data_IF_224188333046
#
_entry.id   IF_224188333046
#
_cell.length_a   1.000
_cell.length_b   1.000
_cell.length_c   1.000
_cell.angle_alpha   90.00
_cell.angle_beta   90.00
_cell.angle_gamma   90.00
#
_symmetry.space_group_name_H-M   'P 1'
#
loop_
_entity.id
_entity.type
_entity.pdbx_description
1 polymer ?
#
# COMPACT_ATOMS: atom_id res chain seq x y z
N UNK A 1 10.61 -32.80 -11.41
CA UNK A 1 9.02 -33.28 -11.43
C UNK A 1 8.24 -32.80 -11.80
N UNK A 2 6.76 -33.18 -12.32
CA UNK A 2 5.87 -32.66 -12.61
C UNK A 2 5.09 -32.13 -11.77
N UNK A 3 4.51 -30.60 -11.23
CA UNK A 3 3.33 -31.03 -10.30
C UNK A 3 2.01 -31.08 -10.42
N UNK A 4 1.62 -31.71 -9.61
CA UNK A 4 0.22 -32.18 -10.11
C UNK A 4 -0.71 -30.95 -10.24
N UNK A 5 -0.48 -30.06 -9.13
CA UNK A 5 -1.53 -28.73 -9.58
C UNK A 5 -0.34 -27.77 -10.08
N UNK A 6 -1.24 -26.93 -10.92
CA UNK A 6 -0.62 -25.35 -11.41
C UNK A 6 -1.71 -24.59 -11.41
N UNK A 7 -0.60 -23.16 -10.60
CA UNK A 7 -1.51 -21.84 -10.79
C UNK A 7 -2.01 -21.87 -12.39
N UNK A 8 -3.51 -20.96 -12.78
CA UNK A 8 -3.49 -20.74 -13.92
C UNK A 8 -3.83 -19.71 -13.96
N UNK A 9 -2.38 -19.06 -14.63
CA UNK A 9 -2.03 -17.38 -14.98
C UNK A 9 -2.84 -16.73 -16.12
N UNK A 10 -4.04 -15.94 -15.52
CA UNK A 10 -4.51 -15.30 -16.28
C UNK A 10 -4.07 -13.66 -16.50
N UNK A 11 -3.56 -13.13 -15.73
CA UNK A 11 -2.66 -11.94 -15.77
C UNK A 11 -1.61 -12.08 -14.89
N UNK A 12 -0.16 -11.12 -15.27
CA UNK A 12 1.06 -11.27 -14.97
C UNK A 12 2.22 -10.07 -15.72
N UNK A 13 2.70 -9.67 -14.70
CA UNK A 13 4.04 -8.51 -15.33
C UNK A 13 4.77 -8.73 -14.07
N UNK A 14 5.89 -8.38 -14.82
CA UNK A 14 7.28 -8.43 -14.18
C UNK A 14 7.17 -6.76 -14.30
N UNK A 15 7.27 -6.49 -12.50
CA UNK A 15 8.37 -5.06 -11.96
C UNK A 15 9.39 -4.89 -12.09
N UNK A 16 9.35 -3.86 -12.93
CA UNK A 16 11.03 -3.58 -13.10
C UNK A 16 11.49 -2.47 -12.40
N UNK A 17 12.67 -2.25 -12.05
CA UNK A 17 13.27 -1.26 -11.05
C UNK A 17 14.00 -0.20 -11.95
N UNK A 18 15.08 0.33 -11.00
CA UNK A 18 16.12 0.92 -12.04
C UNK A 18 16.88 0.04 -12.93
N UNK A 19 17.12 1.02 -14.15
CA UNK A 19 17.83 0.57 -15.32
C UNK A 19 17.53 -0.55 -15.37
N UNK A 20 16.32 -1.16 -15.74
CA UNK A 20 15.53 -2.36 -16.42
C UNK A 20 16.58 -4.06 -15.68
N UNK A 21 16.25 -3.16 -13.95
CA UNK A 21 16.75 -4.64 -13.01
C UNK A 21 15.33 -5.09 -12.28
N UNK A 22 15.48 -5.90 -12.06
CA UNK A 22 14.01 -6.55 -11.42
C UNK A 22 13.94 -5.51 -9.97
N UNK A 23 12.47 -5.37 -9.42
CA UNK A 23 12.28 -4.17 -8.76
C UNK A 23 12.52 -4.80 -6.85
N UNK A 24 13.61 -4.75 -6.10
CA UNK A 24 13.43 -4.91 -4.74
C UNK A 24 12.17 -4.67 -4.13
N UNK A 25 11.67 -5.65 -3.53
CA UNK A 25 10.50 -5.31 -2.44
C UNK A 25 10.18 -6.18 -1.64
N UNK A 26 9.28 -5.97 -0.43
CA UNK A 26 9.24 -7.02 0.69
C UNK A 26 7.94 -7.04 0.41
N UNK A 27 7.36 -8.28 1.51
CA UNK A 27 5.68 -8.39 2.06
C UNK A 27 4.87 -7.65 2.24
N UNK A 28 5.59 -5.88 2.54
CA UNK A 28 4.27 -4.73 2.94
C UNK A 28 4.37 -3.80 1.25
N UNK A 29 4.97 -4.63 0.51
CA UNK A 29 4.98 -3.86 -0.86
C UNK A 29 3.76 -3.78 -1.78
N UNK A 30 2.70 -4.92 -1.61
CA UNK A 30 1.49 -5.29 -1.81
C UNK A 30 0.32 -4.83 -1.23
N UNK A 31 -0.41 -4.29 -1.97
CA UNK A 31 -1.51 -4.16 -1.47
C UNK A 31 -2.89 -4.18 -2.60
N UNK A 32 -4.17 -5.01 -2.53
CA UNK A 32 -5.45 -4.97 -3.20
C UNK A 32 -6.43 -4.27 -2.34
N UNK A 33 -6.65 -2.90 -3.23
CA UNK A 33 -8.00 -2.27 -2.47
C UNK A 33 -7.96 -1.37 -4.04
N UNK A 34 -10.00 -0.83 -3.92
CA UNK A 34 -10.92 0.16 -4.02
C UNK A 34 -9.83 1.80 -4.20
N UNK A 35 -8.83 1.91 -4.39
CA UNK A 35 -7.73 2.53 -4.14
C UNK A 35 -8.54 4.32 -4.74
N UNK A 36 -9.21 4.06 -6.19
CA UNK A 36 -9.87 5.15 -6.97
C UNK A 36 -11.03 5.25 -6.44
N UNK A 37 -11.87 4.68 -5.31
CA UNK A 37 -13.14 4.88 -4.74
C UNK A 37 -14.39 4.99 -5.66
N UNK A 38 -13.75 3.50 -6.45
CA UNK A 38 -14.82 3.40 -7.84
C UNK A 38 -15.86 2.92 -6.98
N UNK A 39 -16.96 3.36 -8.01
CA UNK A 39 -19.00 2.79 -7.83
C UNK A 39 -19.09 2.72 -9.22
N UNK A 40 -19.27 1.15 -9.11
CA UNK A 40 -19.05 -0.07 -7.84
C UNK A 40 -17.46 -0.38 -7.71
N UNK A 41 -17.08 -0.95 -6.76
CA UNK A 41 -16.56 -1.14 -5.85
C UNK A 41 -15.56 -1.86 -6.96
N UNK A 42 -14.22 -1.80 -7.49
CA UNK A 42 -13.42 -2.14 -8.00
C UNK A 42 -11.87 -2.17 -7.52
N UNK A 43 -11.15 -3.40 -7.25
CA UNK A 43 -10.06 -3.41 -6.36
C UNK A 43 -9.12 -3.21 -7.36
N UNK A 44 -7.97 -2.58 -7.49
CA UNK A 44 -6.37 -2.42 -7.34
C UNK A 44 -5.67 -3.40 -7.47
N UNK A 45 -4.49 -3.35 -7.93
CA UNK A 45 -3.43 -4.15 -7.43
C UNK A 45 -1.89 -2.84 -7.43
N UNK A 46 -1.92 -2.78 -6.16
CA UNK A 46 -0.81 -1.53 -5.63
C UNK A 46 0.44 -2.34 -5.37
N UNK A 47 1.58 -1.43 -6.12
CA UNK A 47 2.83 -2.75 -6.11
C UNK A 47 3.75 -1.07 -5.90
N UNK A 48 4.52 -1.50 -4.91
CA UNK A 48 5.79 -0.54 -4.42
C UNK A 48 7.05 -0.87 -4.30
N UNK A 49 8.22 -0.55 -4.77
CA UNK A 49 9.49 -1.13 -3.88
C UNK A 49 10.76 0.03 -3.74
N UNK A 50 11.63 -0.46 -3.45
CA UNK A 50 13.00 -0.37 -2.58
C UNK A 50 13.32 0.69 -3.59
N UNK A 51 13.43 0.67 -5.14
CA UNK A 51 13.53 2.09 -6.30
C UNK A 51 12.80 2.96 -5.59
N UNK A 52 11.51 3.10 -5.22
CA UNK A 52 10.61 4.35 -4.85
C UNK A 52 9.74 4.28 -5.76
N UNK A 53 9.52 2.95 -6.29
CA UNK A 53 8.46 3.26 -7.69
C UNK A 53 7.16 2.69 -7.46
N UNK A 54 6.50 3.41 -7.11
CA UNK A 54 5.00 3.25 -6.90
C UNK A 54 4.17 2.73 -8.26
N UNK A 55 3.14 1.69 -8.77
CA UNK A 55 2.41 1.00 -10.08
C UNK A 55 0.79 0.97 -8.94
N UNK A 56 0.00 1.64 -10.20
CA UNK A 56 -1.40 1.23 -9.56
C UNK A 56 -1.86 0.15 -11.02
N UNK A 57 -2.65 -1.16 -11.03
CA UNK A 57 -2.57 -1.31 -12.04
C UNK A 57 -4.31 -2.52 -11.72
N UNK A 58 -4.86 -2.00 -12.89
CA UNK A 58 -6.02 -2.61 -13.08
C UNK A 58 -5.97 -3.76 -14.12
N UNK A 59 -6.05 -5.19 -13.56
CA UNK A 59 -6.00 -6.11 -14.53
C UNK A 59 -7.17 -6.47 -15.53
N UNK A 60 -7.58 -6.50 -16.78
CA UNK A 60 -8.60 -6.97 -17.03
C UNK A 60 -8.37 -7.76 -18.18
N UNK A 61 -9.74 -8.07 -18.45
CA UNK A 61 -9.48 -9.70 -19.97
C UNK A 61 -10.41 -8.83 -20.76
N UNK A 62 -10.29 -8.97 -22.17
CA UNK A 62 -10.87 -8.54 -23.21
C UNK A 62 -11.44 -9.69 -23.83
N UNK A 63 -12.74 -9.75 -24.69
CA UNK A 63 -13.51 -10.62 -25.24
C UNK A 63 -13.11 -9.89 -26.75
N UNK A 64 -12.45 -10.58 -27.80
CA UNK A 64 -12.46 -10.33 -29.63
C UNK A 64 -13.60 -10.45 -29.91
N UNK A 65 -13.81 -9.81 -31.00
CA UNK A 65 -14.70 -10.21 -32.04
C UNK A 65 -15.29 -11.46 -32.75
N UNK A 66 -14.34 -12.00 -32.04
CA UNK A 66 -14.56 -13.84 -32.61
C UNK A 66 -14.91 -14.80 -31.30
N UNK A 67 -14.88 -14.17 -29.54
CA UNK A 67 -15.47 -14.77 -28.43
C UNK A 67 -14.16 -15.52 -28.13
N UNK A 68 -12.71 -15.28 -28.20
CA UNK A 68 -11.72 -15.28 -27.81
C UNK A 68 -11.61 -14.42 -26.45
N UNK A 69 -11.22 -15.04 -25.74
CA UNK A 69 -11.01 -14.12 -24.44
C UNK A 69 -9.58 -14.03 -24.25
N UNK A 70 -8.83 -12.74 -24.40
CA UNK A 70 -7.62 -12.45 -24.84
C UNK A 70 -7.14 -12.04 -22.78
N UNK A 71 -6.29 -13.02 -22.59
CA UNK A 71 -5.50 -12.83 -20.87
C UNK A 71 -3.88 -11.99 -21.09
N UNK A 72 -3.87 -11.85 -20.15
CA UNK A 72 -2.53 -11.14 -20.43
C UNK A 72 -2.15 -9.54 -19.76
N UNK A 73 -1.20 -9.40 -19.54
CA UNK A 73 -0.69 -7.74 -19.33
C UNK A 73 -0.41 -6.98 -20.61
N UNK A 74 -1.10 -5.67 -20.26
CA UNK A 74 -1.13 -4.78 -21.03
C UNK A 74 -0.45 -3.39 -20.89
N UNK A 75 -0.44 -2.78 -21.37
CA UNK A 75 0.30 -1.24 -20.98
C UNK A 75 -1.34 -0.20 -20.38
N UNK A 76 -2.36 -0.35 -21.04
CA UNK A 76 -3.21 0.12 -20.42
C UNK A 76 -4.11 -0.69 -19.27
N UNK A 77 -3.38 -1.47 -18.58
CA UNK A 77 -3.62 -2.27 -17.08
C UNK A 77 -3.02 -1.21 -16.56
N UNK A 78 -2.02 0.07 -16.73
CA UNK A 78 -1.32 0.38 -16.06
C UNK A 78 -2.33 1.77 -15.37
N UNK A 79 -2.75 1.91 -14.45
CA UNK A 79 -3.41 3.35 -13.98
C UNK A 79 -2.18 4.38 -13.82
N UNK A 80 -1.27 4.07 -13.02
CA UNK A 80 -0.48 5.10 -12.24
C UNK A 80 0.42 4.59 -12.45
N UNK A 81 1.51 4.82 -12.52
CA UNK A 81 3.04 4.83 -12.39
C UNK A 81 3.57 6.59 -12.13
N UNK A 82 4.23 5.90 -10.65
CA UNK A 82 5.23 7.09 -9.91
C UNK A 82 6.89 6.74 -9.30
N UNK A 83 7.42 7.97 -9.42
CA UNK A 83 8.72 7.17 -8.99
C UNK A 83 8.74 8.16 -7.65
N UNK A 84 8.61 8.04 -6.65
CA UNK A 84 8.88 8.32 -5.46
C UNK A 84 10.10 8.31 -5.19
N UNK A 85 10.53 9.98 -3.86
CA UNK A 85 11.99 9.85 -3.53
C UNK A 85 12.47 9.03 -2.75
N UNK A 86 11.98 8.24 -1.93
CA UNK A 86 12.41 7.27 -1.15
C UNK A 86 11.44 6.13 -1.29
N UNK A 87 12.50 5.17 -0.94
CA UNK A 87 12.32 3.51 -0.92
C UNK A 87 10.91 3.33 -0.39
N UNK A 88 10.01 2.05 -0.75
CA UNK A 88 9.13 2.38 0.10
C UNK A 88 9.24 0.55 0.75
N UNK A 89 9.11 0.76 2.08
CA UNK A 89 9.04 -0.28 3.18
C UNK A 89 7.73 -1.05 3.31
N UNK A 90 6.73 -0.03 3.11
CA UNK A 90 4.88 -0.93 3.02
C UNK A 90 3.95 0.26 2.73
N UNK A 91 3.43 -0.37 2.00
CA UNK A 91 1.79 0.21 1.78
C UNK A 91 0.79 -0.03 2.65
N UNK A 92 -0.64 0.69 2.87
CA UNK A 92 -1.59 0.44 3.09
C UNK A 92 -2.68 1.52 2.53
N UNK A 93 -3.74 0.94 2.30
CA UNK A 93 -5.53 1.55 2.06
C UNK A 93 -6.04 1.30 3.22
N UNK A 94 -6.77 2.72 3.78
CA UNK A 94 -7.68 3.03 4.38
C UNK A 94 -8.14 4.69 4.51
N UNK A 95 -9.12 4.66 5.78
CA UNK A 95 -9.54 5.84 5.97
C UNK A 95 -8.56 6.93 6.78
N UNK A 96 -7.52 7.35 5.72
CA UNK A 96 -6.72 7.80 7.06
C UNK A 96 -7.17 9.25 7.14
N UNK A 97 -7.68 10.15 5.98
CA UNK A 97 -8.09 11.64 5.65
C UNK A 97 -9.16 12.05 6.89
N UNK A 98 -8.95 12.72 7.35
CA UNK A 98 -9.86 13.25 9.11
C UNK A 98 -11.74 14.19 8.52
N UNK A 99 -11.25 14.36 6.84
CA UNK A 99 -12.46 15.73 6.04
C UNK A 99 -13.12 14.47 5.19
N UNK A 100 -13.06 13.11 5.17
CA UNK A 100 -13.81 12.43 4.36
C UNK A 100 -13.68 10.49 4.71
N UNK A 101 -14.07 10.24 4.05
CA UNK A 101 -14.41 8.49 4.29
C UNK A 101 -13.73 7.49 3.27
N UNK A 102 -13.23 8.48 2.58
CA UNK A 102 -12.68 7.84 1.29
C UNK A 102 -11.29 7.27 1.69
N UNK A 103 -11.01 5.47 0.60
CA UNK A 103 -9.70 5.25 0.49
C UNK A 103 -8.48 6.41 0.15
N UNK A 104 -7.51 5.88 0.98
CA UNK A 104 -6.50 6.89 0.86
C UNK A 104 -5.03 5.83 0.91
N UNK A 105 -4.35 6.43 -0.24
CA UNK A 105 -2.73 5.52 0.20
C UNK A 105 -1.93 5.50 0.97
N UNK A 106 -1.65 5.17 2.09
CA UNK A 106 -0.53 5.41 2.85
C UNK A 106 1.23 4.56 2.58
N UNK A 107 1.71 5.02 2.20
CA UNK A 107 3.43 4.85 1.73
C UNK A 107 4.04 4.85 3.47
N UNK A 108 4.46 3.90 4.23
CA UNK A 108 5.55 4.07 4.34
C UNK A 108 6.88 4.03 4.45
N UNK A 109 8.15 4.85 4.35
CA UNK A 109 9.64 5.06 3.83
C UNK A 109 10.59 4.88 5.29
N UNK A 110 11.45 5.05 5.28
CA UNK A 110 12.29 4.80 6.24
C UNK A 110 12.26 5.87 7.28
N UNK A 111 12.33 7.40 6.48
CA UNK A 111 12.10 8.36 7.80
C UNK A 111 10.84 9.15 7.62
N UNK A 112 9.82 8.60 7.18
CA UNK A 112 8.37 9.40 7.17
C UNK A 112 7.06 8.32 6.65
N UNK A 113 6.21 8.95 6.90
CA UNK A 113 5.03 8.24 6.53
C UNK A 113 4.43 9.28 5.51
N UNK A 114 3.55 8.82 4.49
CA UNK A 114 2.88 9.74 3.79
C UNK A 114 1.94 9.50 3.10
N UNK A 115 0.75 9.99 3.31
CA UNK A 115 -0.45 9.67 3.26
C UNK A 115 -0.76 10.70 1.47
N UNK A 116 -1.59 9.70 0.49
CA UNK A 116 -1.92 9.70 -0.82
C UNK A 116 -3.16 10.00 -1.32
N UNK A 117 -3.93 10.87 -1.91
CA UNK A 117 -5.16 10.72 -2.50
C UNK A 117 -4.73 10.70 -3.96
N UNK A 118 -5.51 9.48 -4.57
CA UNK A 118 -5.95 9.04 -6.15
C UNK A 118 -6.97 9.52 -6.72
N UNK A 119 -7.14 10.49 -7.66
CA UNK A 119 -7.88 11.19 -8.05
C UNK A 119 -7.44 10.78 -9.65
N UNK A 120 -8.64 10.26 -10.75
CA UNK A 120 -8.72 9.95 -11.58
C UNK A 120 -9.94 10.80 -12.10
N UNK A 121 -9.22 11.70 -13.26
CA UNK A 121 -10.09 12.67 -13.99
C UNK A 121 -10.48 12.19 -15.47
N UNK A 122 -11.78 11.98 -16.25
CA UNK A 122 -11.75 11.62 -17.32
C UNK A 122 -11.41 12.53 -17.87
N UNK A 123 -10.51 11.83 -19.23
CA UNK A 123 -9.51 12.73 -20.34
C UNK A 123 -10.96 13.15 -21.49
N UNK A 124 -10.25 14.08 -22.08
CA UNK A 124 -11.35 14.62 -22.74
C UNK A 124 -11.08 13.69 -24.32
N UNK A 125 -12.17 13.52 -25.60
CA UNK A 125 -12.28 12.41 -26.47
C UNK A 125 -11.07 12.69 -27.00
N UNK A 126 -10.56 11.39 -26.81
CA UNK A 126 -8.88 10.59 -27.44
C UNK A 126 -7.58 10.23 -26.56
N UNK A 127 -7.50 11.03 -25.33
CA UNK A 127 -6.70 11.03 -24.89
C UNK A 127 -7.46 10.04 -23.22
N UNK A 128 -6.87 9.10 -22.45
CA UNK A 128 -7.77 8.49 -21.95
C UNK A 128 -7.44 9.03 -20.68
N UNK A 129 -7.85 8.20 -19.39
CA UNK A 129 -8.13 8.47 -18.15
C UNK A 129 -6.88 9.02 -17.44
N UNK A 130 -6.58 10.37 -16.88
CA UNK A 130 -5.66 10.37 -16.35
C UNK A 130 -5.48 10.48 -14.82
N UNK A 131 -4.78 9.33 -14.33
CA UNK A 131 -4.82 9.22 -12.99
C UNK A 131 -3.80 9.94 -12.18
N UNK A 132 -3.74 10.98 -11.33
CA UNK A 132 -3.13 11.92 -10.49
C UNK A 132 -2.93 11.46 -8.51
N UNK A 133 -1.44 11.73 -8.51
CA UNK A 133 -1.29 10.93 -6.80
C UNK A 133 -1.17 12.62 -6.53
N UNK A 134 -1.88 12.65 -5.32
CA UNK A 134 -1.32 14.06 -4.60
C UNK A 134 -1.13 13.53 -3.13
N UNK A 135 -0.15 14.89 -2.51
CA UNK A 135 -0.04 14.38 -0.71
C UNK A 135 -0.84 14.85 -0.31
N UNK A 136 -1.78 13.97 0.95
CA UNK A 136 -2.63 14.84 1.56
C UNK A 136 -2.22 14.99 2.85
N UNK A 137 -0.96 14.50 3.21
CA UNK A 137 -0.07 14.99 4.42
C UNK A 137 0.36 14.04 4.45
N UNK A 138 1.92 14.82 5.86
CA UNK A 138 3.28 13.83 5.81
C UNK A 138 3.44 13.70 7.29
N UNK A 139 4.11 12.65 7.36
CA UNK A 139 5.00 12.72 8.95
C UNK A 139 6.07 12.19 8.89
N UNK A 140 7.30 13.13 9.53
CA UNK A 140 8.07 13.53 9.28
C UNK A 140 8.37 12.26 10.55
N UNK A 141 8.92 11.07 10.62
CA UNK A 141 9.42 10.20 11.28
C UNK A 141 11.16 10.60 12.42
N UNK A 142 11.36 10.73 14.25
CA UNK A 142 12.34 11.01 14.53
C UNK A 142 13.21 9.70 14.66
N UNK A 143 12.52 8.65 13.94
CA UNK A 143 13.23 7.10 14.04
C UNK A 143 13.07 6.06 12.46
N UNK A 144 14.01 5.96 12.47
CA UNK A 144 14.01 4.80 10.91
C UNK A 144 12.74 4.05 10.95
N UNK A 145 11.65 3.91 10.21
CA UNK A 145 10.58 2.90 10.40
C UNK A 145 10.54 1.37 10.12
N UNK A 146 10.31 0.40 10.41
CA UNK A 146 10.45 -0.98 10.23
C UNK A 146 9.44 -1.61 9.11
N UNK A 147 8.06 -1.47 10.01
CA UNK A 147 7.05 -1.41 9.46
C UNK A 147 5.52 -0.35 10.02
N UNK A 148 4.54 -0.76 9.81
CA UNK A 148 3.25 -0.11 10.22
C UNK A 148 2.26 -1.27 10.07
N UNK A 149 1.19 -0.93 11.11
CA UNK A 149 0.29 -1.46 11.17
C UNK A 149 -0.90 -0.12 11.23
N UNK A 150 -2.62 -0.70 10.38
CA UNK A 150 -3.52 0.85 10.51
C UNK A 150 -4.90 -0.42 10.61
N UNK A 151 -5.66 0.63 11.38
CA UNK A 151 -7.17 0.23 11.35
C UNK A 151 -7.66 1.01 12.65
N UNK A 152 -8.96 0.51 13.17
CA UNK A 152 -10.08 1.44 13.81
C UNK A 152 -9.03 1.38 15.25
N UNK A 153 -8.24 2.18 15.70
CA UNK A 153 -7.55 1.75 17.27
C UNK A 153 -8.54 2.40 18.20
N UNK A 154 -8.69 1.90 19.49
CA UNK A 154 -10.06 2.58 20.17
C UNK A 154 -11.22 2.17 20.05
N UNK A 155 -11.46 1.31 18.95
CA UNK A 155 -12.70 1.28 18.41
C UNK A 155 -13.34 2.74 17.13
N UNK A 156 -13.12 3.23 16.86
CA UNK A 156 -12.64 4.19 16.33
C UNK A 156 -13.70 4.00 14.72
N UNK A 157 -15.26 4.93 14.87
CA UNK A 157 -16.09 4.27 13.99
C UNK A 157 -15.32 4.86 12.01
N UNK A 158 -15.30 4.37 10.73
CA UNK A 158 -15.24 5.01 10.35
C UNK A 158 -13.48 6.06 9.65
N UNK A 159 -12.65 5.50 10.33
CA UNK A 159 -11.34 6.12 10.00
C UNK A 159 -10.27 5.33 10.50
N UNK A 160 -9.22 5.45 9.44
CA UNK A 160 -8.30 4.54 10.28
C UNK A 160 -7.15 5.31 10.74
N UNK A 161 -6.56 4.53 11.73
CA UNK A 161 -5.02 5.27 12.37
C UNK A 161 -4.08 4.60 11.99
N UNK A 162 -2.93 4.86 12.50
CA UNK A 162 -1.58 4.15 12.22
C UNK A 162 -0.26 3.93 13.07
N UNK A 163 -0.23 3.16 12.73
CA UNK A 163 1.18 2.68 14.31
C UNK A 163 2.29 2.68 13.50
N UNK A 164 3.60 3.25 13.67
CA UNK A 164 4.55 2.16 12.52
C UNK A 164 5.40 2.27 14.48
N UNK A 165 6.18 0.55 13.83
CA UNK A 165 7.39 0.48 14.61
C UNK A 165 8.60 0.29 13.77
N UNK A 166 9.05 1.22 14.72
CA UNK A 166 11.08 1.77 14.31
C UNK A 166 11.77 0.77 14.44
N UNK A 167 12.98 0.70 13.90
CA UNK A 167 14.30 -0.06 13.90
C UNK A 167 14.42 -0.30 15.38
N UNK A 168 14.52 0.89 16.29
CA UNK A 168 14.88 0.54 17.45
C UNK A 168 13.53 0.33 18.45
N UNK A 169 12.63 -0.19 18.15
CA UNK A 169 11.29 -0.68 18.92
C UNK A 169 10.22 0.36 19.29
N UNK A 170 10.64 1.36 18.99
CA UNK A 170 9.50 2.34 19.79
C UNK A 170 8.24 2.08 18.74
N UNK A 171 6.95 2.25 19.35
CA UNK A 171 6.02 2.23 18.21
C UNK A 171 4.97 3.83 18.43
N UNK A 172 5.25 4.60 17.07
CA UNK A 172 4.55 5.87 17.00
C UNK A 172 3.01 5.56 16.60
N UNK A 173 2.32 5.89 17.46
CA UNK A 173 1.04 6.32 16.72
C UNK A 173 0.56 7.52 16.50
N UNK A 174 -0.39 7.60 15.44
CA UNK A 174 -1.26 8.51 14.92
C UNK A 174 -2.06 8.54 14.32
N UNK A 175 -3.12 9.39 15.02
CA UNK A 175 -4.26 9.60 14.79
C UNK A 175 -4.45 10.56 13.55
N UNK A 176 -4.46 9.97 12.34
CA UNK A 176 -4.73 10.21 10.72
C UNK A 176 -3.42 11.60 10.67
N UNK A 177 -4.02 12.87 10.79
CA UNK A 177 -3.04 14.09 10.51
C UNK A 177 -2.40 14.72 11.39
N UNK A 178 -2.39 13.54 12.76
CA UNK A 178 -2.02 14.32 14.08
C UNK A 178 -1.14 12.93 14.63
N UNK A 179 0.13 13.77 15.24
CA UNK A 179 0.41 12.38 16.19
C UNK A 179 -0.16 12.21 17.13
N UNK A 180 -0.34 11.20 17.79
CA UNK A 180 -0.91 10.90 19.29
C UNK A 180 0.35 10.64 20.01
N UNK A 181 1.02 10.00 20.03
CA UNK A 181 1.93 9.08 21.28
C UNK A 181 3.33 8.66 20.94
N UNK A 182 4.37 8.42 21.14
CA UNK A 182 5.18 7.00 21.66
C UNK A 182 5.52 6.09 22.78
N UNK A 183 6.01 4.68 22.33
CA UNK A 183 5.92 3.97 23.32
C UNK A 183 6.99 2.81 23.07
N UNK A 184 8.03 2.23 23.92
CA UNK A 184 9.14 1.34 23.58
C UNK A 184 8.52 0.39 23.97
N UNK A 185 8.77 -0.87 22.74
CA UNK A 185 8.12 -2.46 23.23
C UNK A 185 9.68 -2.83 24.32
N UNK A 186 8.86 -3.39 25.20
CA UNK A 186 9.69 -3.66 26.37
C UNK A 186 10.48 -5.43 25.79
N UNK A 187 12.14 -5.18 26.08
CA UNK A 187 12.96 -6.58 26.10
C UNK A 187 13.02 -6.69 24.38
N UNK A 188 12.93 -5.67 23.50
CA UNK A 188 13.44 -5.28 22.35
C UNK A 188 15.24 -5.57 21.64
N UNK A 189 14.76 -6.25 20.84
CA UNK A 189 16.64 -6.69 20.51
C UNK A 189 16.21 -5.85 18.57
N UNK A 190 15.49 -7.20 17.98
CA UNK A 190 14.81 -6.78 16.46
C UNK A 190 13.63 -6.74 16.38
N UNK A 191 13.04 -5.99 15.34
CA UNK A 191 11.84 -5.57 15.06
C UNK A 191 11.21 -7.16 14.33
N UNK A 192 10.10 -7.21 15.31
CA UNK A 192 9.28 -8.79 15.13
C UNK A 192 8.01 -8.22 13.88
N UNK A 193 7.29 -8.98 13.50
CA UNK A 193 5.94 -8.83 12.45
C UNK A 193 5.02 -7.93 13.54
N UNK A 194 4.10 -6.98 13.65
CA UNK A 194 3.46 -6.40 13.95
C UNK A 194 1.89 -6.46 13.68
N UNK A 195 0.80 -6.25 14.83
CA UNK A 195 -0.71 -6.86 13.83
C UNK A 195 -1.44 -6.00 15.25
N UNK A 196 -2.77 -5.25 14.47
CA UNK A 196 -3.67 -4.53 15.20
C UNK A 196 -5.16 -5.97 15.07
N UNK A 197 -5.12 -6.34 16.42
CA UNK A 197 -6.55 -6.96 16.50
C UNK A 197 -7.77 -6.02 16.85
N UNK A 198 -8.58 -5.85 16.06
CA UNK A 198 -9.73 -4.81 16.24
C UNK A 198 -10.70 -5.16 17.34
N UNK A 199 -10.81 -6.82 17.48
CA UNK A 199 -11.67 -6.89 18.32
C UNK A 199 -11.77 -7.02 19.85
N UNK A 200 -10.13 -6.96 19.96
CA UNK A 200 -9.78 -6.91 21.15
C UNK A 200 -9.35 -5.39 21.69
N UNK A 201 -9.11 -4.86 20.60
CA UNK A 201 -8.27 -3.48 20.69
C UNK A 201 -6.75 -3.66 20.85
N UNK A 202 -6.32 -4.51 20.72
CA UNK A 202 -4.52 -4.69 21.31
C UNK A 202 -4.06 -4.57 19.98
N UNK A 203 -2.42 -4.39 20.25
CA UNK A 203 -1.39 -4.81 19.41
C UNK A 203 -0.85 -5.69 19.53
N UNK A 204 -0.67 -7.07 18.50
CA UNK A 204 0.49 -7.76 18.76
C UNK A 204 1.45 -8.20 18.16
N UNK A 205 2.44 -8.62 18.84
CA UNK A 205 3.93 -8.98 18.40
C UNK A 205 4.47 -10.21 18.48
N UNK A 206 5.98 -10.08 18.11
CA UNK A 206 6.77 -11.18 18.53
C UNK A 206 8.20 -10.83 18.71
N UNK A 207 8.71 -11.13 19.54
CA UNK A 207 10.08 -10.60 19.98
C UNK A 207 11.26 -11.52 19.66
N UNK A 208 12.22 -11.08 19.56
CA UNK A 208 13.58 -12.00 19.25
C UNK A 208 14.07 -13.17 20.24
N UNK A 209 12.96 -12.96 21.39
CA UNK A 209 14.07 -14.24 22.63
C UNK A 209 13.24 -15.51 22.24
N UNK A 210 12.56 -16.11 21.47
CA UNK A 210 12.11 -17.31 21.25
C UNK A 210 13.45 -18.32 21.75
#
# INVERSE_FOLDING_TARGET
>A
GMSLFKARDWWSTVVEGEEGTEEECCTGCLVIANINNEKPAKDKIIVGGFSGTLRVFCPQSYVHEGGEEVSGYRADHVLLEATLSYPILQLAVGKFVSSNDFNHLCVLHPDRLVVYTISVTAGQAGHGDHTRLTIAYQHKLQRNAHSMITGPFGGVKGKDYIAVQSLDGCITAFEQESFAFNSFLPGFLLPGPIAYVAKSDVIITVSSDW
#
